data_IF_747176678427
#
_entry.id   IF_747176678427
#
_cell.length_a   1.000
_cell.length_b   1.000
_cell.length_c   1.000
_cell.angle_alpha   90.00
_cell.angle_beta   90.00
_cell.angle_gamma   90.00
#
_symmetry.space_group_name_H-M   'P 1'
#
loop_
_entity.id
_entity.type
_entity.pdbx_description
1 polymer ?
#
# COMPACT_ATOMS: atom_id res chain seq x y z
N UNK A 1 8.10 1.72 2.39
CA UNK A 1 7.04 1.25 3.14
C UNK A 1 6.89 -0.43 2.41
N UNK A 2 6.29 -1.26 3.14
CA UNK A 2 5.29 -2.17 3.24
C UNK A 2 3.71 -2.11 2.71
N UNK A 3 3.23 -2.30 1.78
CA UNK A 3 1.54 -2.50 2.11
C UNK A 3 1.63 -3.95 2.97
N UNK A 4 0.37 -4.06 3.66
CA UNK A 4 0.58 -5.37 4.55
C UNK A 4 -1.11 -6.15 4.40
N UNK A 5 -1.53 -7.17 3.68
CA UNK A 5 -3.03 -7.65 3.39
C UNK A 5 -2.83 -9.08 4.38
N UNK A 6 -3.96 -9.34 4.86
CA UNK A 6 -4.70 -10.55 5.23
C UNK A 6 -5.03 -11.07 4.35
N UNK A 7 -5.16 -12.29 3.69
CA UNK A 7 -5.95 -13.37 2.66
C UNK A 7 -5.63 -14.61 3.03
N UNK A 8 -6.61 -15.51 3.09
CA UNK A 8 -6.97 -16.55 3.27
C UNK A 8 -6.08 -17.47 4.37
N UNK A 9 -6.26 -16.36 5.65
CA UNK A 9 -5.62 -16.57 7.07
C UNK A 9 -3.88 -16.59 6.91
N UNK A 10 -3.38 -15.94 5.78
CA UNK A 10 -1.89 -16.14 5.39
C UNK A 10 -1.72 -14.49 5.36
N UNK A 11 -0.44 -13.77 5.58
CA UNK A 11 0.34 -12.66 5.73
C UNK A 11 0.62 -12.55 4.23
N UNK A 12 -0.10 -11.49 3.17
CA UNK A 12 0.84 -10.80 1.84
C UNK A 12 1.36 -10.12 2.06
N UNK A 13 2.59 -9.56 1.63
CA UNK A 13 3.03 -8.01 1.70
C UNK A 13 3.53 -7.72 0.02
N UNK A 14 3.45 -6.40 0.17
CA UNK A 14 3.33 -6.00 -1.63
C UNK A 14 4.67 -5.71 -1.50
N UNK A 15 5.64 -6.05 -2.41
CA UNK A 15 6.49 -5.47 -3.07
C UNK A 15 6.96 -4.88 -4.46
N UNK A 16 7.24 -3.58 -4.45
CA UNK A 16 8.19 -3.64 -6.37
C UNK A 16 9.41 -4.27 -7.02
N UNK A 17 9.40 -4.49 -7.91
CA UNK A 17 10.31 -4.73 -9.06
C UNK A 17 10.92 -3.63 -9.76
N UNK A 18 12.37 -2.97 -9.65
CA UNK A 18 12.72 -1.87 -10.23
C UNK A 18 12.50 -1.87 -11.60
N UNK A 19 12.59 -0.66 -11.85
CA UNK A 19 12.41 -0.46 -13.63
C UNK A 19 13.78 -0.66 -14.33
N UNK A 20 13.77 -1.22 -14.78
CA UNK A 20 15.00 -1.48 -15.86
C UNK A 20 15.37 0.03 -17.23
N UNK A 21 14.33 0.46 -17.42
CA UNK A 21 14.56 1.47 -18.33
C UNK A 21 15.43 3.13 -17.91
N UNK A 22 14.89 3.08 -16.68
CA UNK A 22 15.73 4.31 -15.92
C UNK A 22 16.95 4.28 -15.33
N UNK A 23 17.35 3.05 -14.77
CA UNK A 23 19.01 2.31 -14.61
C UNK A 23 19.32 1.33 -15.63
N UNK A 24 20.34 1.44 -15.17
CA UNK A 24 21.36 0.35 -16.15
C UNK A 24 20.87 -0.78 -16.28
N UNK A 25 20.67 -1.70 -16.75
CA UNK A 25 20.50 -2.86 -17.28
C UNK A 25 20.92 -3.98 -16.48
N UNK A 26 22.28 -4.08 -16.27
CA UNK A 26 23.24 -4.40 -15.55
C UNK A 26 22.76 -4.83 -13.75
N UNK A 27 22.44 -3.76 -13.16
CA UNK A 27 21.82 -3.77 -12.17
C UNK A 27 20.28 -3.83 -11.64
N UNK A 28 19.98 -4.82 -11.66
CA UNK A 28 18.87 -5.01 -10.23
C UNK A 28 17.44 -5.12 -11.21
N UNK A 29 16.45 -6.43 -11.28
CA UNK A 29 14.89 -6.27 -11.52
C UNK A 29 14.94 -6.87 -10.39
N UNK A 30 15.56 -6.34 -8.86
CA UNK A 30 15.41 -7.02 -7.51
C UNK A 30 14.20 -6.03 -6.98
N UNK A 31 13.83 -6.76 -6.31
CA UNK A 31 12.34 -6.75 -5.29
C UNK A 31 12.88 -5.88 -4.49
N UNK A 32 12.12 -5.06 -3.75
CA UNK A 32 12.49 -3.79 -2.80
C UNK A 32 11.09 -3.10 -2.09
N UNK A 33 10.87 -2.49 -1.61
CA UNK A 33 10.05 -2.12 -0.81
C UNK A 33 9.61 -0.57 -1.58
N UNK A 34 8.54 0.20 -1.56
CA UNK A 34 8.51 1.64 -2.03
C UNK A 34 8.83 2.91 -0.90
N UNK A 35 10.11 3.31 -1.28
CA UNK A 35 10.96 4.45 -0.79
C UNK A 35 12.30 4.47 -1.58
N UNK A 36 12.27 5.76 -1.05
CA UNK A 36 13.70 6.22 -1.68
C UNK A 36 14.17 7.21 -0.24
N UNK A 37 15.32 8.42 -0.76
CA UNK A 37 16.11 9.02 0.26
C UNK A 37 15.14 10.21 0.86
N UNK A 38 15.41 10.57 1.83
CA UNK A 38 14.72 11.89 2.20
C UNK A 38 15.02 12.97 2.09
N UNK A 39 14.28 13.59 1.61
CA UNK A 39 14.87 15.61 0.70
C UNK A 39 15.03 16.07 2.15
N UNK A 40 15.82 17.28 1.99
CA UNK A 40 16.07 18.64 2.83
C UNK A 40 14.61 18.76 4.18
N UNK A 41 14.58 18.66 5.23
CA UNK A 41 13.43 19.20 5.82
C UNK A 41 12.47 18.36 6.02
N UNK A 42 12.51 16.81 5.20
CA UNK A 42 10.95 15.75 4.76
C UNK A 42 11.54 15.30 6.79
N UNK A 43 10.23 14.39 7.15
CA UNK A 43 10.19 13.55 7.92
C UNK A 43 10.13 12.37 7.59
N UNK A 44 10.86 11.08 8.03
CA UNK A 44 10.31 9.94 7.46
C UNK A 44 8.89 9.60 6.78
N UNK A 45 8.04 10.37 7.66
CA UNK A 45 6.70 10.36 7.49
C UNK A 45 6.54 10.76 5.89
N UNK A 46 6.91 11.84 6.09
CA UNK A 46 6.98 13.14 4.37
C UNK A 46 7.64 12.01 3.15
N UNK A 47 8.79 11.69 3.94
CA UNK A 47 9.37 10.85 2.75
C UNK A 47 8.43 9.45 2.42
N UNK A 48 8.10 8.49 3.27
CA UNK A 48 7.25 7.86 2.85
C UNK A 48 5.96 8.03 2.23
N UNK A 49 5.34 9.08 2.54
CA UNK A 49 4.07 9.43 1.43
C UNK A 49 4.36 9.79 0.50
N UNK A 50 5.77 10.82 0.18
CA UNK A 50 5.62 11.08 -1.16
C UNK A 50 6.22 9.46 -2.07
N UNK A 51 7.28 8.85 -1.82
CA UNK A 51 7.97 7.81 -1.87
C UNK A 51 6.81 6.81 -2.69
N UNK A 52 6.26 6.35 -1.17
CA UNK A 52 4.88 5.36 -1.32
C UNK A 52 3.90 6.09 -2.74
N UNK A 53 3.32 7.09 -2.63
CA UNK A 53 2.27 8.01 -3.49
C UNK A 53 2.97 7.47 -4.75
N UNK A 54 4.03 8.24 -5.33
CA UNK A 54 5.03 7.51 -6.66
C UNK A 54 5.14 6.84 -7.33
N UNK A 55 6.15 6.42 -6.17
CA UNK A 55 6.26 4.64 -6.31
C UNK A 55 4.65 3.72 -6.96
N UNK A 56 4.37 3.65 -6.12
CA UNK A 56 2.46 2.89 -6.32
C UNK A 56 2.02 3.92 -7.61
N UNK A 57 2.42 4.97 -8.02
CA UNK A 57 1.50 5.40 -9.57
C UNK A 57 0.26 5.59 -9.27
N UNK A 58 -0.11 6.48 -7.83
CA UNK A 58 -1.37 6.62 -7.28
C UNK A 58 -2.29 5.79 -6.77
N UNK A 59 -1.90 4.50 -7.22
CA UNK A 59 -3.06 3.12 -7.03
C UNK A 59 -3.85 2.85 -5.92
N UNK A 60 -3.08 3.74 -4.63
CA UNK A 60 -3.30 4.01 -3.39
C UNK A 60 -3.83 5.46 -3.16
N UNK A 61 -4.18 6.49 -3.91
CA UNK A 61 -4.70 7.29 -3.37
C UNK A 61 -3.40 8.47 -4.39
N UNK A 62 -3.90 10.11 -4.07
CA UNK A 62 -2.79 11.04 -4.46
C UNK A 62 -1.72 11.02 -2.98
N UNK A 63 -1.29 12.07 -2.60
CA UNK A 63 -0.04 11.79 -1.55
C UNK A 63 -1.09 12.62 -0.49
N UNK A 64 -2.35 13.20 -0.37
CA UNK A 64 -2.97 13.47 1.12
C UNK A 64 -3.76 12.07 0.98
N UNK A 65 -4.40 11.66 0.46
CA UNK A 65 -5.23 10.56 0.64
C UNK A 65 -3.67 9.11 0.89
N UNK A 66 -3.17 9.30 0.45
CA UNK A 66 -1.99 8.24 0.79
C UNK A 66 -1.84 8.62 2.34
N UNK A 67 -1.10 9.92 3.14
CA UNK A 67 -1.08 10.41 3.84
C UNK A 67 -1.87 9.85 4.99
N UNK A 68 -3.27 10.01 4.81
CA UNK A 68 -4.59 9.70 5.64
C UNK A 68 -4.52 8.22 5.77
N UNK A 69 -4.44 7.41 4.53
CA UNK A 69 -4.15 6.09 4.68
C UNK A 69 -3.69 5.57 5.44
N UNK A 70 -2.06 6.18 5.24
CA UNK A 70 -0.75 5.24 6.13
C UNK A 70 -0.82 5.64 7.87
N UNK A 71 -1.27 7.20 8.22
CA UNK A 71 -1.39 7.39 9.26
C UNK A 71 -2.77 6.72 10.42
N UNK A 72 -3.65 6.35 9.49
CA UNK A 72 -4.58 5.54 10.26
C UNK A 72 -4.26 3.77 9.85
N UNK A 73 -3.54 3.66 8.90
CA UNK A 73 -3.35 2.16 9.05
C UNK A 73 -1.67 1.66 9.37
N UNK A 74 -0.84 2.48 9.38
CA UNK A 74 0.56 1.78 10.24
C UNK A 74 0.53 0.86 11.32
N UNK A 75 0.94 -0.35 10.94
CA UNK A 75 1.03 -1.34 11.61
C UNK A 75 2.76 -1.26 12.56
N UNK A 76 3.56 -0.93 11.99
CA UNK A 76 4.98 -1.46 12.37
C UNK A 76 5.95 -0.59 11.79
N UNK A 77 6.66 -0.32 12.62
CA UNK A 77 8.47 0.31 11.60
C UNK A 77 9.45 -0.59 12.04
N UNK A 78 10.12 -0.61 11.13
CA UNK A 78 11.29 -1.61 11.00
C UNK A 78 12.59 -0.37 10.81
N UNK A 79 13.36 -0.73 11.54
CA UNK A 79 14.95 0.14 11.27
C UNK A 79 15.71 -1.04 11.35
N UNK A 80 16.63 -0.74 10.16
CA UNK A 80 17.96 -0.99 9.68
C UNK A 80 19.06 -0.60 9.47
N UNK A 81 20.10 -0.14 10.46
CA UNK A 81 21.13 0.64 10.21
C UNK A 81 20.14 1.99 10.02
N UNK A 82 21.01 3.35 9.09
CA UNK A 82 20.39 4.07 8.61
C UNK A 82 18.74 4.36 8.09
N UNK A 83 18.59 3.35 7.41
CA UNK A 83 16.90 2.91 6.80
C UNK A 83 15.67 2.57 7.59
N UNK A 84 14.60 3.11 7.40
CA UNK A 84 13.82 2.76 7.92
C UNK A 84 12.92 2.23 7.09
N UNK A 85 12.13 1.42 7.13
CA UNK A 85 10.89 0.67 6.08
C UNK A 85 9.16 0.61 7.31
N UNK A 86 8.48 1.19 6.72
CA UNK A 86 6.89 1.57 7.57
C UNK A 86 6.13 0.30 6.99
N UNK A 87 5.31 -0.65 7.98
CA UNK A 87 4.03 -1.45 7.44
C UNK A 87 3.50 -1.04 7.52
N UNK A 88 2.24 -1.23 6.09
CA UNK A 88 1.28 -0.56 6.78
C UNK A 88 0.18 -1.53 6.54
N UNK A 89 -1.26 -1.38 6.86
CA UNK A 89 -2.36 -2.21 6.42
C UNK A 89 -3.47 -1.73 5.24
N UNK A 90 -3.46 -2.74 4.43
CA UNK A 90 -4.31 -2.38 3.22
C UNK A 90 -5.16 -4.06 3.27
N UNK A 91 -6.47 -3.41 2.75
CA UNK A 91 -6.93 -4.60 2.11
C UNK A 91 -6.59 -5.22 0.94
N UNK A 92 -6.34 -6.67 0.91
CA UNK A 92 -5.81 -7.34 -0.06
C UNK A 92 -7.04 -7.24 -2.04
N UNK A 93 -5.70 -7.03 -1.98
CA UNK A 93 -6.54 -7.48 -3.77
C UNK A 93 -5.94 -7.94 -5.06
N UNK A 94 -6.13 -9.35 -5.16
CA UNK A 94 -5.37 -9.65 -6.39
C UNK A 94 -5.63 -9.33 -7.64
N UNK A 95 -6.28 -8.06 -8.21
CA UNK A 95 -5.97 -7.76 -9.21
C UNK A 95 -5.11 -6.76 -8.98
N UNK A 96 -4.94 -6.07 -8.15
CA UNK A 96 -3.92 -4.85 -8.27
C UNK A 96 -2.34 -5.51 -8.44
N UNK A 97 -2.22 -6.70 -8.53
CA UNK A 97 -0.46 -6.39 -9.35
C UNK A 97 -0.95 -6.49 -11.09
N UNK A 98 -2.06 -6.95 -11.82
CA UNK A 98 -2.73 -7.42 -12.77
C UNK A 98 -2.79 -5.42 -13.60
N UNK A 99 -3.60 -4.74 -12.90
CA UNK A 99 -3.74 -3.50 -13.35
C UNK A 99 -2.30 -2.51 -13.06
N UNK A 100 -1.47 -2.89 -12.20
CA UNK A 100 -0.40 -1.80 -11.84
C UNK A 100 1.04 -2.33 -13.51
N UNK A 101 0.99 -3.78 -13.41
CA UNK A 101 1.77 -4.43 -14.35
C UNK A 101 1.38 -4.23 -15.49
N UNK A 102 0.27 -4.03 -16.22
CA UNK A 102 -0.44 -3.62 -17.55
C UNK A 102 0.14 -1.86 -17.22
N UNK A 103 -0.59 -1.43 -16.55
CA UNK A 103 -0.16 0.21 -16.74
C UNK A 103 0.98 0.70 -17.04
N UNK A 104 2.05 0.21 -16.27
CA UNK A 104 3.36 0.55 -16.26
C UNK A 104 3.63 -0.40 -18.33
N UNK A 105 3.85 -1.27 -18.22
CA UNK A 105 3.18 -1.83 -19.88
C UNK A 105 2.81 -1.15 -21.10
N UNK A 106 1.93 -0.41 -20.69
CA UNK A 106 1.30 0.64 -21.98
C UNK A 106 1.74 1.41 -21.60
N UNK A 107 2.39 2.06 -20.80
CA UNK A 107 3.24 3.28 -20.47
C UNK A 107 4.71 3.28 -21.02
N UNK A 108 5.47 1.64 -21.47
CA UNK A 108 6.72 1.51 -21.70
C UNK A 108 6.35 1.93 -23.03
N UNK A 109 5.40 1.26 -23.91
CA UNK A 109 5.19 0.66 -25.03
C UNK A 109 4.65 1.95 -25.76
N UNK A 110 4.00 3.12 -25.02
CA UNK A 110 3.62 4.20 -25.61
C UNK A 110 4.73 4.94 -26.11
N UNK A 111 5.04 5.57 -27.30
CA UNK A 111 6.64 6.43 -26.89
C UNK A 111 6.29 7.81 -26.19
N UNK A 112 5.23 8.38 -27.03
CA UNK A 112 4.90 9.84 -25.81
C UNK A 112 4.69 9.66 -24.77
N UNK A 113 4.31 8.61 -24.11
CA UNK A 113 3.98 8.50 -22.38
C UNK A 113 5.52 8.06 -22.04
N UNK A 114 6.44 6.93 -22.81
CA UNK A 114 7.69 6.37 -22.31
C UNK A 114 8.71 7.84 -21.98
N UNK A 115 8.53 8.74 -22.97
CA UNK A 115 9.24 9.93 -22.52
C UNK A 115 9.00 10.60 -21.40
N UNK A 116 8.04 10.77 -20.48
CA UNK A 116 7.51 11.52 -19.58
C UNK A 116 7.97 10.65 -18.50
N UNK A 117 7.61 9.13 -18.70
CA UNK A 117 8.04 8.04 -17.54
C UNK A 117 9.79 8.52 -17.15
N UNK A 118 10.69 8.63 -18.09
CA UNK A 118 11.77 8.81 -17.82
C UNK A 118 12.32 9.91 -17.65
N UNK A 119 11.24 10.92 -17.30
CA UNK A 119 11.86 12.03 -16.77
C UNK A 119 12.42 11.61 -15.66
N UNK A 120 13.62 12.34 -15.31
CA UNK A 120 14.56 11.82 -14.00
C UNK A 120 13.80 12.76 -12.71
N UNK A 121 13.04 14.34 -12.85
CA UNK A 121 12.41 14.64 -11.79
C UNK A 121 10.90 14.06 -12.03
N UNK A 122 10.42 12.66 -12.67
CA UNK A 122 9.21 12.24 -12.44
C UNK A 122 8.96 10.80 -11.35
N UNK A 123 8.84 11.01 -10.30
CA UNK A 123 8.80 9.95 -8.91
C UNK A 123 7.40 8.52 -9.82
N UNK A 124 7.14 9.24 -11.01
CA UNK A 124 6.05 7.89 -11.20
C UNK A 124 6.89 6.50 -11.69
N UNK A 125 6.58 5.26 -11.71
CA UNK A 125 7.30 4.51 -12.84
C UNK A 125 8.55 3.81 -12.64
N UNK A 126 9.00 4.17 -11.60
CA UNK A 126 10.36 3.47 -10.64
C UNK A 126 10.11 1.99 -10.75
N UNK A 127 9.08 1.52 -10.37
CA UNK A 127 8.49 0.45 -10.54
C UNK A 127 8.01 -0.27 -11.40
N UNK A 128 8.59 -1.30 -11.87
CA UNK A 128 8.12 -1.66 -13.62
C UNK A 128 6.73 -3.26 -12.74
N UNK A 129 7.21 -3.95 -11.92
CA UNK A 129 6.15 -4.72 -11.37
C UNK A 129 5.95 -4.53 -9.58
N UNK A 130 5.00 -4.85 -9.50
CA UNK A 130 4.38 -5.11 -8.45
C UNK A 130 3.65 -7.04 -8.07
N UNK A 131 3.81 -7.40 -6.72
CA UNK A 131 3.57 -8.62 -6.31
C UNK A 131 3.15 -8.96 -4.97
N UNK A 132 2.25 -9.64 -4.45
CA UNK A 132 2.21 -10.12 -3.01
C UNK A 132 3.00 -11.16 -2.84
N UNK A 133 3.42 -11.21 -1.58
CA UNK A 133 4.62 -12.50 -1.31
C UNK A 133 4.11 -12.47 0.01
N UNK A 134 3.61 -13.89 0.24
CA UNK A 134 4.05 -14.57 1.82
C UNK A 134 5.15 -14.46 2.20
N UNK A 135 4.76 -15.12 3.65
CA UNK A 135 6.14 -15.53 4.21
C UNK A 135 7.07 -16.70 3.66
N UNK A 136 6.40 -17.31 3.06
CA UNK A 136 6.91 -18.60 2.64
C UNK A 136 7.73 -18.09 1.24
N UNK A 137 6.89 -17.33 0.71
CA UNK A 137 7.55 -16.88 -0.65
C UNK A 137 8.59 -15.52 -0.17
N UNK A 138 8.81 -15.20 0.82
CA UNK A 138 9.61 -13.91 1.39
C UNK A 138 11.09 -14.80 1.62
N UNK A 139 11.10 -16.36 2.18
CA UNK A 139 11.86 -16.92 2.62
C UNK A 139 12.30 -17.66 1.50
N UNK A 140 11.53 -18.29 0.21
CA UNK A 140 12.07 -18.99 -0.91
C UNK A 140 13.20 -18.10 -1.96
N UNK A 141 12.27 -16.74 -2.11
CA UNK A 141 12.45 -15.59 -3.09
C UNK A 141 13.78 -14.83 -3.00
N UNK A 142 14.59 -14.81 -1.32
CA UNK A 142 14.88 -13.95 -0.64
C UNK A 142 16.14 -13.20 -1.14
N UNK A 143 17.29 -13.98 -2.09
CA UNK A 143 17.54 -13.78 -3.23
C UNK A 143 17.35 -12.90 -4.54
N UNK A 144 16.22 -13.04 -4.95
CA UNK A 144 15.78 -11.94 -5.56
C UNK A 144 15.35 -10.36 -4.74
N UNK A 145 15.37 -9.93 -3.64
CA UNK A 145 15.41 -8.86 -3.13
C UNK A 145 16.83 -8.21 -3.08
N UNK A 146 16.85 -7.00 -3.52
CA UNK A 146 17.76 -6.61 -2.83
C UNK A 146 18.65 -6.09 -1.74
N UNK A 147 20.14 -6.63 -1.76
CA UNK A 147 20.31 -7.22 -0.78
C UNK A 147 20.37 -6.33 0.18
N UNK A 148 20.57 -4.83 0.40
CA UNK A 148 20.34 -4.22 2.04
C UNK A 148 18.89 -4.34 2.47
N UNK A 149 18.27 -4.66 1.81
CA UNK A 149 17.01 -5.31 1.93
C UNK A 149 16.61 -6.62 2.47
N UNK A 150 17.39 -7.23 2.46
CA UNK A 150 17.53 -8.95 3.25
C UNK A 150 17.26 -8.59 4.30
N UNK A 151 17.70 -7.85 5.30
CA UNK A 151 17.74 -7.86 6.67
C UNK A 151 16.31 -7.68 7.03
N UNK A 152 15.57 -6.49 6.34
CA UNK A 152 14.18 -6.45 6.54
C UNK A 152 13.11 -7.67 6.07
N UNK A 153 13.49 -8.45 5.28
CA UNK A 153 12.90 -9.47 5.15
C UNK A 153 13.06 -10.37 5.77
N UNK A 154 14.54 -10.36 6.84
CA UNK A 154 14.55 -11.44 7.94
C UNK A 154 13.82 -10.95 9.58
N UNK A 155 13.82 -9.91 9.67
CA UNK A 155 12.73 -8.73 10.37
C UNK A 155 11.48 -9.32 10.39
N UNK A 156 10.99 -9.19 9.13
CA UNK A 156 9.82 -9.54 8.67
C UNK A 156 8.81 -10.78 9.59
N UNK A 157 9.71 -11.36 9.19
CA UNK A 157 9.81 -13.44 9.17
C UNK A 157 9.80 -13.44 10.59
N UNK A 158 10.94 -12.86 11.54
CA UNK A 158 11.18 -12.59 13.09
C UNK A 158 9.68 -12.15 13.58
N UNK A 159 9.62 -10.66 13.45
CA UNK A 159 8.38 -10.25 13.80
C UNK A 159 6.36 -10.79 13.19
N UNK A 160 6.83 -11.51 12.44
CA UNK A 160 5.43 -12.34 11.59
C UNK A 160 4.45 -12.23 12.58
N UNK A 161 4.48 -13.18 13.91
CA UNK A 161 3.68 -13.39 14.96
C UNK A 161 2.92 -12.03 15.49
N UNK A 162 3.59 -10.91 15.78
CA UNK A 162 2.91 -9.57 16.15
C UNK A 162 2.34 -8.87 14.95
N UNK A 163 2.95 -9.01 13.46
CA UNK A 163 2.11 -8.32 12.38
C UNK A 163 0.89 -9.46 12.42
N UNK A 164 0.98 -10.59 12.54
CA UNK A 164 -0.43 -11.00 12.30
C UNK A 164 -1.40 -10.69 13.54
N UNK A 165 -1.27 -10.51 14.58
CA UNK A 165 -1.66 -9.89 16.06
C UNK A 165 -2.32 -8.23 15.96
N UNK A 166 -1.47 -7.53 14.99
CA UNK A 166 -1.94 -6.59 15.06
C UNK A 166 -3.29 -5.98 13.35
N UNK A 167 -2.72 -6.76 12.76
CA UNK A 167 -3.86 -6.82 12.06
C UNK A 167 -5.48 -7.74 12.31
N UNK A 168 -5.05 -8.61 13.34
CA UNK A 168 -6.24 -9.17 14.00
C UNK A 168 -7.47 -8.33 14.74
N UNK A 169 -6.29 -7.37 15.35
CA UNK A 169 -6.92 -6.23 16.58
C UNK A 169 -7.50 -5.40 15.80
N UNK A 170 -7.35 -4.85 14.70
CA UNK A 170 -8.30 -3.73 14.19
C UNK A 170 -8.73 -4.17 13.14
N UNK A 171 -9.39 -5.82 12.48
CA UNK A 171 -10.51 -5.77 11.86
C UNK A 171 -11.60 -6.19 13.32
N UNK A 172 -11.28 -6.72 14.40
CA UNK A 172 -12.31 -6.60 15.47
C UNK A 172 -12.82 -5.28 15.62
N UNK A 173 -12.05 -4.34 15.81
CA UNK A 173 -12.37 -2.54 15.88
C UNK A 173 -13.48 -2.23 14.84
N UNK A 174 -12.98 -2.50 13.60
CA UNK A 174 -13.53 -2.76 11.90
C UNK A 174 -15.09 -2.90 12.29
N UNK A 175 -15.15 -4.62 12.98
CA UNK A 175 -16.51 -5.29 13.13
C UNK A 175 -17.64 -4.61 13.98
N UNK A 176 -16.69 -4.06 15.34
CA UNK A 176 -17.66 -3.53 16.42
C UNK A 176 -18.52 -2.08 16.02
N UNK A 177 -17.78 -1.57 14.72
CA UNK A 177 -17.82 -0.30 14.68
C UNK A 177 -19.26 -0.27 13.92
N UNK A 178 -19.17 -1.56 12.87
CA UNK A 178 -20.26 -1.83 11.80
C UNK A 178 -21.76 -1.87 12.38
N UNK A 179 -21.52 -3.17 13.31
CA UNK A 179 -22.76 -3.51 13.87
C UNK A 179 -23.26 -2.60 15.10
N UNK A 180 -22.20 -1.50 15.33
CA UNK A 180 -23.15 -0.37 15.84
C UNK A 180 -23.42 0.50 15.26
N UNK A 181 -23.14 0.72 13.98
CA UNK A 181 -23.66 1.53 12.84
C UNK A 181 -25.36 0.85 12.80
N UNK A 182 -25.08 -0.49 12.27
CA UNK A 182 -27.00 -0.99 11.57
C UNK A 182 -27.52 -0.73 12.67
N UNK A 183 -27.57 -1.06 14.20
CA UNK A 183 -28.03 -1.02 15.49
C UNK A 183 -28.99 0.08 15.55
N UNK A 184 -27.97 0.94 15.33
CA UNK A 184 -28.54 2.96 15.26
C UNK A 184 -29.69 3.19 13.93
N UNK A 185 -29.36 2.13 12.83
CA UNK A 185 -30.41 2.46 11.83
C UNK A 185 -31.63 1.83 12.11
N UNK A 186 -32.04 0.55 12.52
CA UNK A 186 -33.31 0.20 13.06
C UNK A 186 -33.73 0.41 13.93
N UNK A 187 -32.95 1.70 14.49
CA UNK A 187 -34.22 2.38 15.91
C UNK A 187 -34.81 3.74 14.85
N UNK A 188 -34.80 3.96 13.72
CA UNK A 188 -36.23 5.55 13.36
C UNK A 188 -37.14 4.57 13.17
N UNK A 189 -37.67 4.89 13.82
CA UNK A 189 -39.62 4.67 13.67
C UNK A 189 -40.02 5.55 12.89
N UNK A 190 -40.92 4.75 11.73
CA UNK A 190 -41.39 5.47 10.67
C UNK A 190 -42.92 5.86 10.88
N UNK A 191 -43.13 6.48 12.26
CA UNK A 191 -44.45 7.08 12.42
C UNK A 191 -44.59 8.96 12.42
N UNK A 192 -44.20 9.44 11.12
CA UNK A 192 -44.86 11.16 11.12
C UNK A 192 -46.03 10.85 9.60
N UNK A 193 -47.35 10.62 10.36
CA UNK A 193 -48.60 10.61 9.57
C UNK A 193 -48.47 12.05 9.36
N UNK A 194 -48.64 12.48 8.16
CA UNK A 194 -48.79 13.47 7.49
C UNK A 194 -50.31 14.04 6.87
N UNK A 195 -50.94 14.71 8.17
CA UNK A 195 -52.28 14.72 8.28
C UNK A 195 -52.23 15.91 7.22
N UNK A 196 -52.80 15.45 5.94
CA UNK A 196 -53.39 16.48 4.66
C UNK A 196 -54.21 17.25 5.16
N UNK A 197 -54.50 18.68 5.52
CA UNK A 197 -55.56 19.62 5.66
C UNK A 197 -56.19 19.93 4.48
N UNK A 198 -57.36 19.25 4.27
CA UNK A 198 -58.26 19.94 3.22
C UNK A 198 -58.96 21.03 3.26
N UNK A 199 -58.43 22.33 2.75
CA UNK A 199 -59.06 23.53 2.74
C UNK A 199 -60.17 23.57 1.17
N UNK A 200 -61.45 23.94 1.91
CA UNK A 200 -62.52 24.09 0.35
C UNK A 200 -62.49 25.15 0.64
N UNK A 201 -62.37 26.32 -0.54
CA UNK A 201 -63.30 27.22 -1.11
C UNK A 201 -63.08 27.49 -2.65
#
# INVERSE_FOLDING_TARGET
MIPVAMHGGKLHFLFGQENDVIKDASKDQAWGDFGGGSKPGESETDTCVREGAEELNGFFGNKRDFRALLLKNQLLKLTYDTRVTQLMRVDYDERLPFYFNNNYRFIKETSNLRAIAAHPDNGYFEKSHVRWFTLEDLKRERGAFREYFRAFLDMIQYRAPEIRRLMEKRSEKRGKRSNKRSDRRGHRNPHRHRKTRRHRQ
#
